data_IF_024689027768
#
_entry.id   IF_024689027768
#
_cell.length_a   1.000
_cell.length_b   1.000
_cell.length_c   1.000
_cell.angle_alpha   90.00
_cell.angle_beta   90.00
_cell.angle_gamma   90.00
#
_symmetry.space_group_name_H-M   'P 1'
#
loop_
_entity.id
_entity.type
_entity.pdbx_description
1 polymer ?
#
# COMPACT_ATOMS: atom_id res chain seq x y z
N UNK A 1 69.93 30.22 32.40
CA UNK A 1 69.21 29.52 33.24
C UNK A 1 68.15 29.85 32.26
N UNK A 2 68.09 28.16 31.77
CA UNK A 2 66.78 27.62 30.96
C UNK A 2 67.15 27.02 29.51
N UNK A 3 66.42 25.63 29.86
CA UNK A 3 67.56 23.90 29.30
C UNK A 3 67.06 24.17 27.61
N UNK A 4 67.66 23.28 27.21
CA UNK A 4 67.71 22.52 25.70
C UNK A 4 66.44 21.85 25.97
N UNK A 5 66.24 22.01 24.08
CA UNK A 5 65.61 20.56 23.78
C UNK A 5 65.76 20.83 22.43
N UNK A 6 66.82 19.64 21.91
CA UNK A 6 67.04 19.33 20.65
C UNK A 6 66.02 18.21 19.99
N UNK A 7 65.11 18.98 19.20
CA UNK A 7 64.12 18.46 18.99
C UNK A 7 64.47 16.83 17.65
N UNK A 8 64.70 16.29 17.64
CA UNK A 8 64.88 14.85 17.20
C UNK A 8 63.79 14.69 15.91
N UNK A 9 64.19 15.12 15.03
CA UNK A 9 62.80 14.31 13.55
C UNK A 9 63.32 12.94 13.37
N UNK A 10 62.13 12.40 13.72
CA UNK A 10 61.80 11.09 13.22
C UNK A 10 61.73 10.39 12.16
N UNK A 11 63.44 9.82 11.39
CA UNK A 11 63.23 9.81 10.12
C UNK A 11 62.68 8.21 9.85
N UNK A 12 61.33 8.11 9.66
CA UNK A 12 60.62 7.07 9.17
C UNK A 12 61.17 5.82 8.46
N UNK A 13 61.42 4.89 8.64
CA UNK A 13 62.01 3.91 8.17
C UNK A 13 60.99 3.65 6.30
N UNK A 14 61.85 3.15 5.52
CA UNK A 14 61.37 3.61 4.54
C UNK A 14 60.22 2.39 4.21
N UNK A 15 60.20 1.06 4.75
CA UNK A 15 59.05 0.20 4.76
C UNK A 15 58.05 0.22 6.02
N UNK A 16 58.32 1.42 6.76
CA UNK A 16 56.79 1.88 7.65
C UNK A 16 56.36 2.59 7.26
N UNK A 17 56.77 3.18 6.10
CA UNK A 17 55.84 4.38 5.11
C UNK A 17 55.11 3.34 3.97
N UNK A 18 55.91 2.86 3.55
CA UNK A 18 55.24 1.60 2.55
C UNK A 18 53.84 1.13 3.43
N UNK A 19 54.14 0.55 4.45
CA UNK A 19 52.96 -0.34 5.35
C UNK A 19 51.84 0.78 5.84
N UNK A 20 51.88 2.04 5.97
CA UNK A 20 51.16 2.96 6.50
C UNK A 20 50.01 3.41 5.22
N UNK A 21 50.70 3.53 3.89
CA UNK A 21 50.28 3.97 2.84
C UNK A 21 49.76 2.41 2.31
N UNK A 22 49.99 1.30 2.33
CA UNK A 22 49.24 0.00 1.99
C UNK A 22 47.75 -0.34 2.88
N UNK A 23 47.78 0.42 4.27
CA UNK A 23 46.76 0.14 5.09
C UNK A 23 46.10 1.26 4.88
N UNK A 24 46.41 2.84 4.31
CA UNK A 24 45.86 3.47 3.79
C UNK A 24 44.77 3.03 2.49
N UNK A 25 45.70 2.47 1.92
CA UNK A 25 45.03 2.17 0.54
C UNK A 25 43.64 1.33 0.75
N UNK A 26 43.96 0.01 1.52
CA UNK A 26 43.04 -0.62 1.79
C UNK A 26 42.06 -0.18 2.94
N UNK A 27 41.83 0.65 3.44
CA UNK A 27 40.96 1.72 4.32
C UNK A 27 40.04 2.20 2.92
N UNK A 28 40.45 3.21 2.38
CA UNK A 28 39.86 3.85 0.81
C UNK A 28 39.17 2.67 0.28
N UNK A 29 39.79 1.40 -0.25
CA UNK A 29 38.94 0.46 -1.18
C UNK A 29 37.85 -0.14 0.16
N UNK A 30 38.13 -0.19 1.24
CA UNK A 30 36.59 -0.43 2.35
C UNK A 30 35.64 0.25 1.77
N UNK A 31 36.33 1.51 2.28
CA UNK A 31 35.28 2.94 1.70
C UNK A 31 34.47 2.84 0.67
N UNK A 32 35.10 2.72 -0.37
CA UNK A 32 34.41 2.74 -1.75
C UNK A 32 33.64 1.43 -1.56
N UNK A 33 34.28 0.69 -1.54
CA UNK A 33 33.50 -1.00 -1.53
C UNK A 33 32.43 -0.70 -0.70
N UNK A 34 32.28 -0.62 0.40
CA UNK A 34 31.18 -0.23 1.39
C UNK A 34 29.96 0.65 0.67
N UNK A 35 30.49 1.80 0.08
CA UNK A 35 29.51 2.87 -0.32
C UNK A 35 29.21 2.74 -1.92
N UNK A 36 29.79 2.03 -2.31
CA UNK A 36 29.17 1.12 -3.72
C UNK A 36 28.31 -0.05 -3.04
N UNK A 37 28.80 -0.61 -2.64
CA UNK A 37 27.54 -1.50 -1.93
C UNK A 37 26.45 -1.33 -1.20
N UNK A 38 26.45 0.12 -0.31
CA UNK A 38 25.10 0.43 0.50
C UNK A 38 24.21 1.76 -1.00
N UNK A 39 25.38 2.42 -2.03
CA UNK A 39 24.33 2.84 -3.22
C UNK A 39 23.85 2.03 -3.74
N UNK A 40 24.01 0.57 -4.19
CA UNK A 40 23.70 -0.16 -5.04
C UNK A 40 22.32 -0.75 -4.69
N UNK A 41 22.58 -1.22 -3.00
CA UNK A 41 20.99 -1.57 -2.24
C UNK A 41 20.30 -0.70 -2.13
N UNK A 42 20.27 1.52 -2.30
CA UNK A 42 19.44 1.84 -2.10
C UNK A 42 18.49 2.41 -3.31
N UNK A 43 19.27 1.90 -4.67
CA UNK A 43 18.80 2.62 -6.16
C UNK A 43 17.70 1.49 -6.58
N UNK A 44 17.45 0.15 -6.48
CA UNK A 44 16.96 -0.55 -7.02
C UNK A 44 15.55 -1.18 -6.75
N UNK A 45 14.96 -0.66 -5.88
CA UNK A 45 13.74 -0.68 -5.04
C UNK A 45 12.73 0.47 -4.77
N UNK A 46 11.69 0.18 -5.13
CA UNK A 46 10.76 1.01 -4.16
C UNK A 46 9.95 0.38 -2.89
N UNK A 47 10.05 0.58 -1.83
CA UNK A 47 9.41 0.24 -0.76
C UNK A 47 8.73 0.97 0.24
N UNK A 48 7.17 0.37 0.38
CA UNK A 48 6.44 1.08 1.00
C UNK A 48 5.64 0.57 2.14
N UNK A 49 5.39 0.67 3.32
CA UNK A 49 4.56 -0.10 4.30
C UNK A 49 3.17 0.80 4.91
N UNK A 50 2.68 1.84 3.88
CA UNK A 50 1.49 2.40 3.35
C UNK A 50 0.74 1.90 1.98
N UNK A 51 0.52 0.36 2.37
CA UNK A 51 -0.26 0.02 1.57
C UNK A 51 -1.42 -1.03 2.49
N UNK A 52 -2.43 -1.87 1.39
CA UNK A 52 -3.79 -2.12 2.48
C UNK A 52 -4.10 -2.84 1.94
N UNK A 53 -4.91 -3.93 1.70
CA UNK A 53 -5.79 -4.94 0.61
C UNK A 53 -7.03 -4.64 0.42
N UNK A 54 -6.74 -4.29 -0.57
CA UNK A 54 -8.46 -3.78 -0.58
C UNK A 54 -9.51 -4.64 -1.92
N UNK A 55 -10.24 -4.95 -2.46
CA UNK A 55 -10.78 -5.32 -3.32
C UNK A 55 -12.18 -5.24 -3.90
N UNK A 56 -12.85 -5.63 -4.80
CA UNK A 56 -14.06 -4.83 -5.40
C UNK A 56 -15.44 -5.19 -4.54
N UNK A 57 -15.73 -4.13 -3.88
CA UNK A 57 -17.10 -4.09 -3.10
C UNK A 57 -17.94 -3.47 -3.43
N UNK A 58 -19.45 -4.20 -3.40
CA UNK A 58 -20.35 -3.90 -3.91
C UNK A 58 -21.44 -3.63 -2.33
N UNK A 59 -22.25 -2.79 -2.42
CA UNK A 59 -23.46 -2.63 -1.46
C UNK A 59 -24.86 -2.83 -1.72
N UNK A 60 -25.54 -3.92 -0.89
CA UNK A 60 -26.29 -4.75 -1.19
C UNK A 60 -27.94 -3.44 -0.07
N UNK A 61 -28.44 -2.97 -1.17
CA UNK A 61 -29.38 -2.11 -0.54
C UNK A 61 -30.71 -2.26 -0.73
N UNK A 62 -31.11 -2.13 -0.05
CA UNK A 62 -32.95 -2.33 0.38
C UNK A 62 -33.76 -1.46 -1.15
N UNK A 63 -34.24 -2.74 -1.78
CA UNK A 63 -35.29 -1.89 -3.21
C UNK A 63 -36.42 -1.27 -2.99
N UNK A 64 -36.73 -1.40 -1.61
CA UNK A 64 -38.05 -0.73 -1.24
C UNK A 64 -38.15 -0.32 0.27
N UNK A 65 -39.22 0.51 0.95
CA UNK A 65 -39.20 0.64 1.93
C UNK A 65 -40.09 -0.13 3.07
N UNK A 66 -39.75 -1.08 3.92
CA UNK A 66 -40.57 -2.03 4.62
C UNK A 66 -39.41 -2.37 5.99
N UNK A 67 -40.10 -3.28 6.70
CA UNK A 67 -38.96 -4.00 7.11
C UNK A 67 -38.35 -5.56 6.36
N UNK A 68 -37.32 -5.44 7.19
CA UNK A 68 -36.49 -6.97 7.20
C UNK A 68 -37.04 -8.00 7.61
N UNK A 69 -37.22 -9.05 6.31
CA UNK A 69 -37.57 -10.30 7.05
C UNK A 69 -36.46 -11.50 6.11
N UNK A 70 -36.56 -12.47 6.34
CA UNK A 70 -35.83 -14.14 5.78
C UNK A 70 -34.15 -13.27 5.76
N UNK A 71 -33.28 -12.55 7.25
CA UNK A 71 -32.00 -11.94 6.88
C UNK A 71 -31.33 -12.92 7.58
N UNK A 72 -30.64 -14.19 7.17
CA UNK A 72 -30.00 -15.07 7.76
C UNK A 72 -28.27 -14.87 6.99
N UNK A 73 -27.80 -13.56 6.80
CA UNK A 73 -26.72 -12.68 6.23
C UNK A 73 -25.55 -13.24 7.63
N UNK A 74 -24.37 -13.72 7.69
CA UNK A 74 -23.57 -13.55 8.87
C UNK A 74 -22.34 -12.98 7.61
N UNK A 75 -21.53 -12.55 8.55
CA UNK A 75 -20.16 -12.28 7.68
C UNK A 75 -19.39 -13.23 7.47
N UNK A 76 -18.95 -13.04 6.39
CA UNK A 76 -18.25 -14.30 5.78
C UNK A 76 -19.00 -15.16 5.17
N UNK A 77 -20.45 -15.21 5.04
CA UNK A 77 -21.06 -15.73 3.94
C UNK A 77 -20.98 -15.55 2.47
N UNK A 78 -20.56 -16.36 2.10
CA UNK A 78 -20.85 -16.44 0.28
C UNK A 78 -21.87 -16.39 -0.33
N UNK A 79 -22.21 -15.40 -1.29
CA UNK A 79 -23.23 -14.89 -2.16
C UNK A 79 -23.26 -15.18 -3.63
N UNK A 80 -23.90 -15.55 -4.76
CA UNK A 80 -23.95 -15.23 -6.09
C UNK A 80 -24.62 -14.44 -6.76
N UNK A 81 -24.16 -13.75 -7.32
CA UNK A 81 -24.82 -12.74 -8.32
C UNK A 81 -26.28 -12.92 -8.64
N UNK A 82 -27.82 -12.64 -7.76
CA UNK A 82 -28.76 -12.65 -8.05
C UNK A 82 -29.49 -13.58 -7.01
N UNK A 83 -28.61 -14.21 -6.76
CA UNK A 83 -28.99 -14.56 -4.38
C UNK A 83 -30.30 -14.09 -3.67
N UNK A 84 -31.26 -14.54 -3.85
CA UNK A 84 -32.00 -13.81 -2.44
C UNK A 84 -31.45 -13.55 -1.55
N UNK A 85 -31.32 -12.90 -0.48
CA UNK A 85 -30.42 -12.46 0.49
C UNK A 85 -31.27 -12.26 2.14
N UNK A 86 -32.39 -11.35 0.92
CA UNK A 86 -33.61 -10.88 2.28
C UNK A 86 -34.79 -10.98 1.80
N UNK A 87 -35.45 -10.32 2.51
CA UNK A 87 -37.21 -10.06 1.85
C UNK A 87 -37.48 -8.60 2.50
N UNK A 88 -37.84 -7.58 1.66
CA UNK A 88 -38.81 -6.69 2.71
C UNK A 88 -40.12 -6.55 2.88
N UNK A 89 -40.53 -6.85 3.83
CA UNK A 89 -41.75 -6.45 4.00
C UNK A 89 -42.70 -5.22 4.18
N UNK A 90 -42.82 -4.42 2.64
CA UNK A 90 -43.67 -3.28 2.85
C UNK A 90 -45.18 -3.36 2.89
N UNK A 91 -45.61 -2.69 1.33
CA UNK A 91 -47.12 -2.95 1.31
C UNK A 91 -47.00 -4.01 0.36
N UNK A 92 -45.85 -4.05 -0.40
CA UNK A 92 -45.51 -5.28 -0.98
C UNK A 92 -44.55 -6.21 -0.48
N UNK A 93 -44.07 -7.54 -0.44
CA UNK A 93 -43.05 -8.27 -0.16
C UNK A 93 -41.65 -8.20 -1.97
N UNK A 94 -40.84 -7.56 -1.37
CA UNK A 94 -39.65 -7.47 -2.41
C UNK A 94 -38.51 -8.21 -1.88
N UNK A 95 -37.93 -9.10 -3.26
CA UNK A 95 -36.79 -9.87 -2.77
C UNK A 95 -35.86 -8.81 -2.72
N UNK A 96 -34.50 -9.25 -1.96
CA UNK A 96 -33.04 -8.03 -1.80
C UNK A 96 -32.47 -9.33 -2.52
N UNK A 97 -31.63 -8.82 -3.75
CA UNK A 97 -30.73 -10.04 -4.66
C UNK A 97 -29.63 -9.05 -4.54
N UNK A 98 -28.47 -10.07 -4.06
CA UNK A 98 -27.15 -9.99 -4.72
C UNK A 98 -26.53 -9.84 -5.74
N UNK A 99 -26.03 -8.23 -5.93
CA UNK A 99 -25.51 -7.46 -7.63
C UNK A 99 -24.15 -8.35 -7.93
N UNK A 100 -23.56 -9.03 -7.17
CA UNK A 100 -22.00 -9.72 -7.69
C UNK A 100 -22.39 -10.62 -6.88
N UNK A 101 -20.90 -11.55 -7.37
CA UNK A 101 -20.60 -12.37 -6.57
C UNK A 101 -19.74 -12.11 -5.46
N UNK A 102 -19.08 -12.69 -4.09
CA UNK A 102 -18.86 -12.51 -3.30
C UNK A 102 -19.09 -13.24 -1.48
N UNK A 103 -18.16 -12.17 -0.80
CA UNK A 103 -18.01 -12.56 0.66
C UNK A 103 -18.80 -11.30 1.16
N UNK A 104 -20.48 -11.50 1.97
CA UNK A 104 -20.42 -10.56 3.45
C UNK A 104 -19.46 -9.93 3.88
N UNK A 105 -18.83 -9.29 4.38
CA UNK A 105 -17.96 -8.66 4.56
C UNK A 105 -18.45 -7.83 5.92
N UNK A 106 -19.70 -6.92 6.20
CA UNK A 106 -20.26 -6.21 6.61
C UNK A 106 -22.04 -6.38 6.89
N UNK A 107 -22.34 -6.41 7.93
CA UNK A 107 -23.96 -6.54 8.10
C UNK A 107 -24.30 -5.01 8.76
N UNK A 108 -25.17 -4.54 7.85
CA UNK A 108 -25.26 -3.09 8.84
C UNK A 108 -26.98 -3.39 9.30
N UNK A 109 -27.85 -4.15 9.16
CA UNK A 109 -29.14 -4.13 9.61
C UNK A 109 -29.26 -6.01 10.31
N UNK A 110 -30.16 -6.05 10.86
CA UNK A 110 -30.91 -7.11 11.62
C UNK A 110 -32.38 -7.66 11.26
N UNK A 111 -32.56 -8.81 10.96
CA UNK A 111 -33.65 -9.25 10.86
C UNK A 111 -34.75 -8.09 11.70
N UNK A 112 -36.10 -8.15 11.18
CA UNK A 112 -36.86 -7.04 11.48
C UNK A 112 -36.78 -5.31 11.72
N UNK A 113 -35.87 -5.14 11.40
CA UNK A 113 -35.30 -3.67 11.20
C UNK A 113 -35.97 -3.49 10.52
N UNK A 114 -36.83 -2.10 10.20
CA UNK A 114 -37.08 -0.95 9.48
C UNK A 114 -36.06 -0.20 8.24
N UNK A 115 -36.49 -0.17 7.06
CA UNK A 115 -35.43 -0.13 6.24
C UNK A 115 -35.87 0.89 5.51
N UNK A 116 -35.48 1.74 4.84
CA UNK A 116 -36.01 2.57 3.26
C UNK A 116 -35.28 2.08 2.05
N UNK A 117 -36.20 2.51 0.92
CA UNK A 117 -35.27 2.48 -0.03
C UNK A 117 -33.74 2.87 -0.56
N UNK A 118 -32.80 2.02 -0.94
CA UNK A 118 -31.65 2.93 -0.85
C UNK A 118 -31.01 2.80 0.41
N UNK A 119 -31.41 2.01 1.27
CA UNK A 119 -30.71 1.44 2.65
C UNK A 119 -29.50 0.62 2.12
N UNK A 120 -28.51 0.76 2.77
CA UNK A 120 -27.56 -0.06 2.36
C UNK A 120 -28.07 -1.22 3.91
N UNK A 121 -28.23 -2.38 3.12
CA UNK A 121 -28.51 -3.53 4.16
C UNK A 121 -27.33 -4.86 4.86
N UNK A 122 -25.93 -4.73 3.44
CA UNK A 122 -24.98 -5.48 3.82
C UNK A 122 -23.35 -4.95 2.79
N UNK A 123 -22.40 -5.02 2.85
CA UNK A 123 -21.54 -4.96 1.83
C UNK A 123 -21.07 -6.57 1.42
N UNK A 124 -20.82 -6.29 -0.06
CA UNK A 124 -20.41 -8.05 -0.74
C UNK A 124 -18.83 -7.39 -0.92
N UNK A 125 -18.08 -8.52 -1.15
CA UNK A 125 -16.58 -8.26 -1.76
C UNK A 125 -16.44 -9.15 -2.49
N UNK A 126 -15.46 -9.02 -3.69
CA UNK A 126 -14.81 -10.05 -3.99
C UNK A 126 -13.29 -10.52 -3.54
N UNK A 127 -13.40 -11.75 -2.82
CA UNK A 127 -12.65 -12.40 -1.91
C UNK A 127 -11.26 -12.72 -3.48
N UNK A 128 -11.81 -13.56 -4.40
CA UNK A 128 -11.25 -14.05 -5.17
C UNK A 128 -10.10 -12.85 -6.26
N UNK A 129 -10.52 -12.02 -6.38
CA UNK A 129 -9.83 -10.85 -6.91
C UNK A 129 -9.48 -9.35 -5.85
N UNK A 130 -8.58 -9.89 -4.86
CA UNK A 130 -8.15 -8.75 -4.00
C UNK A 130 -6.85 -8.28 -4.66
N UNK A 131 -6.72 -6.97 -4.44
CA UNK A 131 -5.47 -6.21 -4.84
C UNK A 131 -4.66 -5.67 -3.75
N UNK A 132 -3.79 -4.82 -4.05
CA UNK A 132 -2.95 -3.73 -3.42
C UNK A 132 -3.33 -2.39 -3.86
N UNK A 133 -3.63 -1.39 -2.51
CA UNK A 133 -3.40 -0.14 -2.98
C UNK A 133 -2.24 0.64 -2.28
N UNK A 134 -1.38 0.78 -2.34
CA UNK A 134 -0.15 1.17 -2.40
C UNK A 134 0.22 2.86 -2.13
N UNK A 135 0.11 3.74 -1.06
CA UNK A 135 0.57 4.92 -1.48
C UNK A 135 2.44 4.94 -1.33
N UNK A 136 2.58 5.51 -2.55
CA UNK A 136 4.08 5.57 -3.20
C UNK A 136 4.39 7.34 -2.48
N UNK A 137 5.32 7.22 -2.39
CA UNK A 137 6.13 9.01 -1.96
C UNK A 137 6.19 9.17 -3.34
N UNK A 138 5.89 10.81 -3.72
CA UNK A 138 6.02 11.90 -5.48
C UNK A 138 7.54 11.50 -5.07
N UNK A 139 8.47 11.60 -4.62
CA UNK A 139 9.62 11.24 -5.11
C UNK A 139 9.94 9.55 -5.89
N UNK A 140 9.55 9.02 -5.05
CA UNK A 140 10.14 7.52 -5.22
C UNK A 140 8.88 6.90 -6.56
N UNK A 141 8.67 7.71 -7.17
CA UNK A 141 7.50 7.82 -8.28
C UNK A 141 8.01 7.20 -9.87
N UNK A 142 9.01 8.13 -9.87
CA UNK A 142 9.73 7.95 -11.13
C UNK A 142 10.24 6.77 -11.03
N UNK A 143 10.64 5.79 -10.35
CA UNK A 143 11.22 4.38 -10.18
C UNK A 143 10.23 3.43 -10.39
N UNK A 144 8.52 3.91 -10.34
CA UNK A 144 7.51 2.74 -10.23
C UNK A 144 6.66 2.63 -12.18
N UNK A 145 6.94 2.06 -12.55
CA UNK A 145 6.42 1.59 -13.84
C UNK A 145 5.35 0.83 -13.74
N UNK A 146 3.87 0.60 -14.58
CA UNK A 146 2.66 -0.05 -14.67
C UNK A 146 3.61 -1.62 -15.44
N UNK A 147 3.50 -2.69 -14.96
CA UNK A 147 3.74 -4.02 -14.79
C UNK A 147 4.85 -4.03 -14.29
N UNK A 148 5.67 -3.36 -13.22
CA UNK A 148 7.03 -3.70 -12.22
C UNK A 148 6.31 -4.59 -11.42
N UNK A 149 7.14 -5.68 -10.99
CA UNK A 149 7.26 -6.99 -10.20
C UNK A 149 7.03 -6.08 -8.74
N UNK A 150 6.05 -6.79 -7.79
CA UNK A 150 5.72 -6.62 -6.90
C UNK A 150 5.83 -7.98 -5.37
N UNK A 151 6.71 -7.73 -4.56
CA UNK A 151 6.56 -8.63 -3.63
C UNK A 151 5.82 -7.85 -2.50
N UNK A 152 4.43 -8.66 -2.32
CA UNK A 152 3.61 -8.27 -1.10
C UNK A 152 3.77 -9.10 0.30
N UNK A 153 3.85 -8.47 1.09
CA UNK A 153 3.41 -9.07 2.53
C UNK A 153 2.22 -8.50 3.48
N UNK A 154 1.68 -8.86 3.77
CA UNK A 154 0.23 -8.53 4.53
C UNK A 154 0.69 -8.98 6.44
N UNK A 155 0.72 -8.05 6.65
CA UNK A 155 0.83 -7.98 8.26
C UNK A 155 0.00 -9.34 9.09
N UNK A 156 -1.25 -9.90 8.28
CA UNK A 156 -2.07 -10.46 9.22
C UNK A 156 -1.18 -12.01 8.58
N UNK A 157 -0.19 -12.12 7.62
CA UNK A 157 0.79 -13.51 7.15
C UNK A 157 1.77 -13.14 7.02
N UNK A 158 2.58 -12.63 8.28
CA UNK A 158 3.85 -12.19 7.31
C UNK A 158 4.88 -13.42 7.13
N UNK A 159 4.51 -14.36 7.33
CA UNK A 159 5.86 -15.41 7.16
C UNK A 159 5.40 -16.09 5.23
N UNK A 160 4.32 -15.48 4.44
CA UNK A 160 4.25 -15.58 2.91
C UNK A 160 4.47 -14.29 2.56
N UNK A 161 4.99 -14.29 1.71
CA UNK A 161 5.40 -13.39 0.39
C UNK A 161 4.79 -13.53 -0.60
N UNK A 162 3.18 -12.57 -1.30
CA UNK A 162 2.76 -12.98 -2.34
C UNK A 162 3.29 -11.94 -3.58
N UNK A 163 3.56 -12.90 -4.62
CA UNK A 163 3.94 -12.22 -5.50
C UNK A 163 2.67 -10.79 -6.09
N UNK A 164 3.05 -9.69 -7.11
CA UNK A 164 2.07 -9.25 -7.20
C UNK A 164 2.60 -7.82 -8.67
N UNK A 165 1.97 -7.74 -9.10
CA UNK A 165 2.32 -6.63 -10.40
C UNK A 165 1.43 -5.51 -10.20
N UNK A 166 2.18 -4.40 -10.93
CA UNK A 166 1.68 -2.85 -10.35
C UNK A 166 0.67 -2.47 -11.58
N UNK A 167 -0.87 -2.81 -11.16
CA UNK A 167 -1.64 -2.22 -12.83
C UNK A 167 -2.27 -1.04 -12.76
N UNK A 168 -1.96 -0.14 -12.07
CA UNK A 168 -2.65 1.42 -12.00
C UNK A 168 -1.18 2.19 -10.86
N UNK A 169 -0.98 3.31 -11.83
CA UNK A 169 -0.06 4.50 -11.29
C UNK A 169 -1.05 5.65 -11.37
N UNK A 170 -1.90 5.50 -9.71
CA UNK A 170 -3.10 7.19 -9.73
C UNK A 170 -2.21 8.60 -10.51
N UNK A 171 -3.10 8.80 -11.38
CA UNK A 171 -2.90 10.00 -12.20
C UNK A 171 -3.38 11.54 -11.23
N UNK A 172 -2.43 12.13 -11.08
CA UNK A 172 -2.79 14.02 -10.78
C UNK A 172 -1.88 14.74 -11.92
N UNK A 173 -2.63 14.29 -12.62
CA UNK A 173 -2.65 15.94 -13.36
C UNK A 173 -3.79 16.27 -14.46
N UNK A 174 -4.82 16.72 -13.34
CA UNK A 174 -6.06 17.48 -13.77
C UNK A 174 -5.21 19.12 -13.86
N UNK A 175 -4.36 19.26 -13.96
CA UNK A 175 -3.72 20.78 -14.05
C UNK A 175 -4.02 21.00 -15.47
N UNK A 176 -4.23 20.01 -16.85
CA UNK A 176 -4.91 20.39 -17.81
C UNK A 176 -6.25 20.90 -17.67
N UNK A 177 -7.29 21.38 -16.41
CA UNK A 177 -8.34 21.72 -16.36
C UNK A 177 -8.51 22.98 -15.35
N UNK A 178 -7.31 23.56 -14.98
CA UNK A 178 -7.24 25.08 -14.09
C UNK A 178 -7.31 25.73 -14.81
N UNK A 179 -7.86 26.18 -15.52
CA UNK A 179 -7.66 27.82 -16.71
C UNK A 179 -8.07 28.66 -15.57
N UNK A 180 -8.11 29.17 -14.45
CA UNK A 180 -7.93 29.95 -13.66
C UNK A 180 -6.70 30.08 -12.56
N UNK A 181 -5.98 31.65 -12.96
CA UNK A 181 -4.60 31.70 -11.81
C UNK A 181 -5.43 32.32 -10.49
N UNK A 182 -5.28 31.39 -9.30
CA UNK A 182 -5.70 31.78 -7.86
C UNK A 182 -4.06 32.38 -6.99
N UNK A 183 -3.82 33.81 -6.88
CA UNK A 183 -2.99 33.82 -6.19
C UNK A 183 -2.68 33.73 -5.06
N UNK A 184 -1.70 32.82 -4.29
CA UNK A 184 -1.67 32.70 -2.98
C UNK A 184 -1.05 33.75 -2.60
N UNK A 185 -2.53 34.17 -1.83
CA UNK A 185 -2.50 35.26 -0.32
C UNK A 185 -2.47 35.08 1.35
N UNK A 186 -1.00 34.55 1.94
CA UNK A 186 -0.99 33.89 3.21
C UNK A 186 0.92 33.56 3.20
N UNK A 187 1.55 33.33 2.48
CA UNK A 187 2.93 33.26 2.66
C UNK A 187 3.68 32.18 3.33
N UNK A 188 3.16 31.29 3.84
CA UNK A 188 3.61 30.36 4.85
C UNK A 188 3.59 29.20 3.71
N UNK A 189 4.73 28.41 2.96
CA UNK A 189 4.18 27.61 2.21
C UNK A 189 5.08 25.95 3.36
N UNK A 190 4.75 25.29 3.64
CA UNK A 190 5.24 24.07 4.75
C UNK A 190 4.73 23.11 3.48
N UNK A 191 6.21 22.61 2.87
CA UNK A 191 6.13 21.40 1.98
C UNK A 191 5.89 19.76 2.45
N UNK A 192 4.79 19.43 2.32
CA UNK A 192 4.56 18.47 2.94
C UNK A 192 4.37 17.29 1.57
N UNK A 193 5.01 15.83 1.83
CA UNK A 193 5.57 14.93 0.81
C UNK A 193 3.72 14.28 0.53
N UNK A 194 3.93 14.84 -0.54
CA UNK A 194 2.91 14.23 -1.49
C UNK A 194 2.71 12.62 -1.87
N UNK A 195 1.95 11.96 -1.81
CA UNK A 195 1.68 10.46 -1.78
C UNK A 195 1.01 10.26 -3.26
N UNK A 196 1.27 9.21 -4.01
CA UNK A 196 0.53 9.00 -5.42
C UNK A 196 0.59 7.27 -4.86
N UNK A 197 -1.38 6.95 -4.86
CA UNK A 197 -1.80 6.33 -4.79
C UNK A 197 -1.65 4.90 -6.07
N UNK A 198 -1.01 3.88 -5.78
CA UNK A 198 -0.61 2.51 -6.77
C UNK A 198 -1.37 1.55 -6.39
N UNK A 199 -1.99 1.12 -7.46
CA UNK A 199 -3.16 -0.42 -7.51
C UNK A 199 -2.15 -1.11 -8.14
N UNK A 200 -2.04 -2.22 -7.29
CA UNK A 200 -1.18 -3.77 -7.46
C UNK A 200 -2.32 -5.23 -7.54
N UNK A 201 -1.84 -5.97 -8.52
CA UNK A 201 -2.20 -7.08 -7.99
C UNK A 201 -1.91 -8.20 -7.30
N UNK A 202 -2.77 -8.49 -6.56
CA UNK A 202 -1.97 -10.03 -5.82
C UNK A 202 -2.20 -11.00 -5.88
N UNK A 203 -1.61 -12.05 -6.51
CA UNK A 203 -1.64 -13.54 -7.27
C UNK A 203 -2.05 -14.21 -5.92
N UNK A 204 -3.33 -15.23 -5.90
CA UNK A 204 -3.27 -16.36 -4.85
C UNK A 204 -3.15 -15.44 -3.41
N UNK A 205 -4.10 -14.49 -3.04
CA UNK A 205 -3.96 -14.56 -1.74
C UNK A 205 -4.49 -15.81 -0.94
N UNK A 206 -3.58 -16.01 0.30
CA UNK A 206 -4.00 -16.91 1.40
C UNK A 206 -5.31 -16.64 2.04
N UNK A 207 -6.60 -17.75 2.61
CA UNK A 207 -7.34 -17.30 3.36
C UNK A 207 -7.04 -16.28 4.32
N UNK A 208 -6.28 -16.30 4.85
CA UNK A 208 -5.73 -15.76 5.97
C UNK A 208 -5.80 -14.12 5.76
N UNK A 209 -5.50 -13.73 4.47
CA UNK A 209 -6.10 -12.15 3.60
C UNK A 209 -7.29 -11.58 3.87
N UNK A 210 -7.37 -10.75 4.50
CA UNK A 210 -8.69 -10.12 4.72
C UNK A 210 -8.45 -8.87 4.02
N UNK A 211 -9.54 -8.52 3.65
CA UNK A 211 -9.48 -7.23 2.78
C UNK A 211 -9.59 -5.96 3.96
N UNK A 212 -9.15 -4.67 4.30
CA UNK A 212 -8.72 -3.72 5.14
C UNK A 212 -7.84 -4.03 5.79
N UNK A 213 -6.63 -5.13 6.07
CA UNK A 213 -5.46 -5.87 6.44
C UNK A 213 -4.19 -4.56 5.57
N UNK A 214 -3.47 -4.20 6.62
CA UNK A 214 -2.15 -3.65 6.01
C UNK A 214 -0.98 -4.48 5.34
N UNK A 215 -0.76 -3.92 5.01
CA UNK A 215 0.63 -4.74 4.14
C UNK A 215 1.94 -3.67 3.81
N UNK A 216 3.11 -4.17 3.36
CA UNK A 216 4.02 -3.69 3.06
C UNK A 216 4.03 -4.20 1.63
N UNK A 217 4.88 -3.33 0.83
CA UNK A 217 5.45 -3.58 -0.74
C UNK A 217 6.58 -3.18 -0.93
N UNK A 218 7.48 -4.04 -1.60
CA UNK A 218 8.88 -3.80 -2.45
C UNK A 218 8.38 -3.69 -4.14
N UNK A 219 8.71 -2.69 -4.50
CA UNK A 219 8.74 -2.71 -5.60
C UNK A 219 9.64 -2.73 -6.88
N UNK A 220 10.12 -3.34 -7.29
CA UNK A 220 10.93 -4.29 -8.54
C UNK A 220 11.20 -3.83 -9.65
N UNK A 221 11.88 -2.93 -10.24
CA UNK A 221 12.06 -2.93 -11.96
C UNK A 221 12.45 -4.19 -12.37
#
# INVERSE_FOLDING_TARGET
MIEDETKGENKMNRGRLILTNIIGLIVVLAIIGGGAYYYYQSTNYVKTDEAKVAGDMAAISAPAAGKVSDWDLEEGKTVKKGDTVAKIKGEQTVDVKSIMDGTIVKNEVKNGQTVQAGTTIAQTIDMDNLYITANIKETDIADVEVGNSVDVVVDGDPDTTFDGTVEEIGYATNSTFDMLPSTNSSGNYTKVTQKVPVKISIKNPSDKVLPGMNASVKISE
#
